data_IF_783316777153
#
_entry.id   IF_783316777153
#
_cell.length_a   1.000
_cell.length_b   1.000
_cell.length_c   1.000
_cell.angle_alpha   90.00
_cell.angle_beta   90.00
_cell.angle_gamma   90.00
#
_symmetry.space_group_name_H-M   'P 1'
#
loop_
_entity.id
_entity.type
_entity.pdbx_description
1 polymer ?
#
# COMPACT_ATOMS: atom_id res chain seq x y z
N UNK A 1 10.19 -25.09 0.29
CA UNK A 1 11.06 -23.66 1.47
C UNK A 1 12.43 -22.88 0.50
N UNK A 2 12.80 -22.00 1.16
CA UNK A 2 13.67 -20.62 0.55
C UNK A 2 14.95 -21.70 0.64
N UNK A 3 15.72 -21.68 -0.02
CA UNK A 3 16.73 -21.87 -0.71
C UNK A 3 17.74 -20.98 -0.03
N UNK A 4 18.29 -21.31 1.39
CA UNK A 4 19.70 -20.56 2.18
C UNK A 4 20.37 -20.07 1.36
N UNK A 5 21.34 -21.26 0.73
CA UNK A 5 22.12 -21.12 -0.12
C UNK A 5 22.31 -20.15 -0.95
N UNK A 6 20.75 -19.96 -1.74
CA UNK A 6 20.88 -18.59 -2.09
C UNK A 6 20.50 -17.02 -1.90
N UNK A 7 20.45 -17.02 -0.72
CA UNK A 7 20.63 -15.77 0.07
C UNK A 7 22.23 -15.31 0.54
N UNK A 8 23.25 -16.43 0.57
CA UNK A 8 24.29 -16.04 0.88
C UNK A 8 24.75 -14.82 0.56
N UNK A 9 25.10 -13.95 1.12
CA UNK A 9 25.87 -12.46 0.55
C UNK A 9 24.74 -11.62 -0.10
N UNK A 10 23.41 -11.80 0.27
CA UNK A 10 22.28 -11.06 -0.08
C UNK A 10 22.15 -10.22 1.01
N UNK A 11 22.08 -8.97 0.47
CA UNK A 11 21.35 -7.92 1.32
C UNK A 11 19.82 -7.36 1.57
N UNK A 12 19.28 -7.86 0.12
CA UNK A 12 17.56 -7.60 -0.13
C UNK A 12 17.25 -8.87 -0.41
N UNK A 13 15.77 -9.36 -0.80
CA UNK A 13 15.02 -10.78 -1.52
C UNK A 13 13.67 -9.94 -1.35
N UNK A 14 13.07 -10.59 -2.66
CA UNK A 14 11.43 -10.29 -1.95
C UNK A 14 10.71 -11.95 -1.89
N UNK A 15 10.44 -12.35 -1.25
CA UNK A 15 9.37 -13.35 -0.83
C UNK A 15 7.96 -13.20 -1.05
N UNK A 16 7.67 -14.10 -1.50
CA UNK A 16 6.18 -14.34 -1.95
C UNK A 16 5.38 -15.62 -1.01
N UNK A 17 4.20 -14.84 -0.44
CA UNK A 17 3.61 -16.75 0.60
C UNK A 17 2.19 -16.38 -0.90
N UNK A 18 2.24 -18.09 -0.88
CA UNK A 18 1.31 -18.41 -0.87
C UNK A 18 0.08 -18.88 -0.19
N UNK A 19 -1.10 -18.35 -0.08
CA UNK A 19 -1.97 -18.61 0.94
C UNK A 19 -3.19 -18.95 0.65
N UNK A 20 -4.14 -19.72 1.34
CA UNK A 20 -5.60 -20.01 1.08
C UNK A 20 -6.14 -19.98 2.16
N UNK A 21 -7.48 -19.34 2.71
CA UNK A 21 -8.73 -19.36 3.18
C UNK A 21 -8.89 -20.74 3.95
N UNK A 22 -9.06 -21.32 4.74
CA UNK A 22 -10.24 -22.47 5.63
C UNK A 22 -11.41 -22.12 5.35
N UNK A 23 -12.09 -20.73 5.59
CA UNK A 23 -13.57 -20.84 5.36
C UNK A 23 -13.58 -19.47 4.45
N UNK A 24 -14.80 -18.95 4.24
CA UNK A 24 -15.21 -17.89 3.36
C UNK A 24 -15.37 -16.79 5.14
N UNK A 25 -14.72 -15.21 4.19
CA UNK A 25 -14.13 -14.71 5.21
C UNK A 25 -14.05 -13.17 4.87
N UNK A 26 -14.53 -12.51 6.06
CA UNK A 26 -14.29 -10.88 6.35
C UNK A 26 -13.11 -10.69 6.53
N UNK A 27 -12.46 -9.30 5.99
CA UNK A 27 -11.24 -9.23 7.04
C UNK A 27 -11.27 -7.77 7.37
N UNK A 28 -11.17 -7.33 8.12
CA UNK A 28 -11.65 -5.72 8.61
C UNK A 28 -10.56 -5.08 7.63
N UNK A 29 -10.55 -3.67 7.43
CA UNK A 29 -10.21 -2.87 6.07
C UNK A 29 -8.81 -2.76 6.76
N UNK A 30 -8.25 -2.74 8.34
CA UNK A 30 -6.70 -2.79 8.88
C UNK A 30 -6.14 -3.67 8.88
N UNK A 31 -6.75 -5.16 8.35
CA UNK A 31 -5.66 -6.38 8.18
C UNK A 31 -4.38 -6.15 8.31
N UNK A 32 -3.62 -5.36 7.15
CA UNK A 32 -2.57 -5.30 6.94
C UNK A 32 -1.61 -4.74 8.47
N UNK A 33 -2.34 -4.16 9.20
CA UNK A 33 -1.56 -3.96 10.58
C UNK A 33 -1.45 -5.34 11.09
N UNK A 34 -2.51 -6.60 10.91
CA UNK A 34 -2.32 -7.77 11.39
C UNK A 34 -0.82 -8.36 10.59
N UNK A 35 -0.77 -8.20 9.80
CA UNK A 35 0.23 -8.81 8.90
C UNK A 35 1.51 -8.13 9.31
N UNK A 36 1.65 -6.94 9.45
CA UNK A 36 2.74 -6.12 10.20
C UNK A 36 3.40 -7.18 11.32
N UNK A 37 2.07 -6.56 12.45
CA UNK A 37 2.34 -7.13 13.68
C UNK A 37 2.93 -8.40 13.77
N UNK A 38 2.45 -9.48 12.94
CA UNK A 38 2.41 -10.73 12.36
C UNK A 38 4.17 -10.85 12.66
N UNK A 39 4.62 -10.21 11.09
CA UNK A 39 5.48 -10.45 10.67
C UNK A 39 6.44 -10.02 12.56
N UNK A 40 6.27 -8.80 13.10
CA UNK A 40 6.89 -8.61 14.28
C UNK A 40 7.05 -9.36 15.16
N UNK A 41 5.82 -10.07 15.05
CA UNK A 41 5.93 -10.91 16.60
C UNK A 41 6.90 -12.53 16.03
N UNK A 42 7.02 -12.89 14.76
CA UNK A 42 8.13 -13.58 14.18
C UNK A 42 9.13 -13.48 14.81
N UNK A 43 9.84 -12.45 14.18
CA UNK A 43 10.62 -11.67 14.61
C UNK A 43 11.05 -11.55 16.24
N UNK A 44 10.48 -11.01 17.12
CA UNK A 44 10.55 -11.18 18.14
C UNK A 44 10.25 -12.27 18.69
N UNK A 45 9.89 -13.87 18.44
CA UNK A 45 9.79 -15.22 18.52
C UNK A 45 11.55 -15.73 18.93
N UNK A 46 12.24 -15.04 17.72
CA UNK A 46 13.78 -15.43 17.39
C UNK A 46 15.06 -14.18 18.02
N UNK A 47 14.33 -12.92 17.64
CA UNK A 47 15.74 -12.21 18.75
C UNK A 47 14.54 -10.46 19.26
N UNK A 48 14.17 -10.47 19.63
CA UNK A 48 13.30 -9.69 20.88
C UNK A 48 13.94 -8.25 20.48
N UNK A 49 15.70 -7.98 20.08
CA UNK A 49 16.43 -6.88 19.82
C UNK A 49 16.27 -6.46 18.42
N UNK A 50 16.23 -7.70 17.82
CA UNK A 50 15.98 -7.39 16.00
C UNK A 50 14.83 -6.67 15.95
N UNK A 51 13.79 -7.36 16.60
CA UNK A 51 12.42 -6.96 16.27
C UNK A 51 11.60 -5.60 17.14
N UNK A 52 12.62 -5.21 18.63
CA UNK A 52 12.42 -3.96 18.83
C UNK A 52 13.10 -2.63 17.75
N UNK A 53 14.11 -2.97 17.20
CA UNK A 53 14.89 -2.45 16.19
C UNK A 53 13.73 -2.18 14.85
N UNK A 54 13.52 -3.06 14.16
CA UNK A 54 12.41 -2.97 13.00
C UNK A 54 11.07 -1.88 13.70
N UNK A 55 10.63 -1.96 15.02
CA UNK A 55 9.38 -1.17 15.56
C UNK A 55 9.94 0.28 15.85
N UNK A 56 10.84 0.02 16.60
CA UNK A 56 11.25 1.87 17.25
C UNK A 56 12.41 2.45 17.06
N UNK A 57 12.98 1.95 15.96
CA UNK A 57 14.30 2.36 15.27
C UNK A 57 13.93 3.59 14.07
N UNK A 58 14.27 4.52 14.68
CA UNK A 58 13.90 6.19 13.76
C UNK A 58 14.35 6.40 12.53
N UNK A 59 15.11 5.51 12.06
CA UNK A 59 15.53 5.79 10.33
C UNK A 59 14.62 4.40 9.81
N UNK A 60 14.81 4.71 8.30
CA UNK A 60 13.68 3.87 7.51
C UNK A 60 13.95 2.56 8.08
N UNK A 61 12.43 1.59 8.02
CA UNK A 61 12.66 0.48 8.23
C UNK A 61 13.32 -0.70 7.01
N UNK A 62 13.89 -1.77 7.16
CA UNK A 62 14.57 -2.30 6.14
C UNK A 62 13.70 -3.61 5.55
N UNK A 63 12.56 -2.83 6.05
CA UNK A 63 11.76 -4.28 4.80
C UNK A 63 10.31 -3.52 4.38
N UNK A 64 9.67 -4.45 3.22
CA UNK A 64 8.66 -3.88 2.81
C UNK A 64 7.39 -5.19 3.22
N UNK A 65 6.11 -4.88 3.02
CA UNK A 65 4.82 -5.99 3.13
C UNK A 65 4.11 -5.36 2.03
N UNK A 66 3.47 -6.00 1.57
CA UNK A 66 1.86 -6.13 0.47
C UNK A 66 1.02 -6.04 1.08
N UNK A 67 -0.33 -6.10 0.56
CA UNK A 67 -1.82 -6.15 0.94
C UNK A 67 -1.65 -7.68 0.85
N UNK A 68 -2.97 -8.17 0.80
CA UNK A 68 -3.43 -9.63 0.16
C UNK A 68 -4.08 -9.22 -1.17
N UNK A 69 -2.86 -10.58 -2.24
CA UNK A 69 -3.05 -10.02 -3.63
C UNK A 69 -4.37 -11.52 -4.08
N UNK A 70 -4.55 -11.60 -4.71
CA UNK A 70 -6.07 -12.31 -5.09
C UNK A 70 -7.70 -11.60 -5.34
N UNK A 71 -8.21 -12.78 -5.64
CA UNK A 71 -9.54 -12.53 -5.76
C UNK A 71 -10.49 -12.23 -4.72
N UNK A 72 -11.51 -11.18 -4.61
CA UNK A 72 -12.70 -11.08 -3.49
C UNK A 72 -13.90 -11.04 -4.06
N UNK A 73 -14.82 -11.54 -3.30
CA UNK A 73 -16.23 -10.69 -3.85
C UNK A 73 -16.60 -10.24 -3.12
N UNK A 74 -17.54 -9.06 -3.36
CA UNK A 74 -18.51 -8.27 -3.32
C UNK A 74 -19.77 -8.94 -3.14
N UNK A 75 -20.36 -9.27 -2.02
CA UNK A 75 -21.65 -10.16 -1.07
C UNK A 75 -22.24 -9.43 0.27
N UNK A 76 -23.41 -8.63 -0.19
CA UNK A 76 -24.08 -8.26 1.31
C UNK A 76 -23.61 -6.87 1.95
N UNK A 77 -22.81 -6.32 0.95
CA UNK A 77 -22.44 -4.85 1.18
C UNK A 77 -20.80 -5.20 1.80
N UNK A 78 -20.43 -6.06 1.89
CA UNK A 78 -18.77 -6.46 2.08
C UNK A 78 -18.14 -7.14 1.07
N UNK A 79 -17.19 -7.21 1.34
CA UNK A 79 -15.68 -7.97 0.26
C UNK A 79 -15.68 -9.26 1.05
N UNK A 80 -15.45 -10.68 0.77
CA UNK A 80 -15.31 -11.45 1.05
C UNK A 80 -14.14 -12.58 0.10
N UNK A 81 -13.20 -12.76 1.11
CA UNK A 81 -12.21 -13.61 0.40
C UNK A 81 -12.89 -14.72 0.65
N UNK A 82 -12.65 -15.51 -0.69
CA UNK A 82 -13.11 -17.35 -1.16
C UNK A 82 -12.46 -18.13 -0.47
N UNK A 83 -13.44 -19.38 -0.43
CA UNK A 83 -12.46 -20.51 0.18
C UNK A 83 -11.91 -21.30 -1.40
N UNK A 84 -11.04 -22.08 -1.64
CA UNK A 84 -10.77 -22.33 -2.52
C UNK A 84 -10.18 -21.44 -3.66
N UNK A 85 -9.37 -20.11 -3.45
CA UNK A 85 -8.91 -19.26 -4.14
C UNK A 85 -7.32 -19.45 -3.44
N UNK A 86 -6.53 -18.80 -4.61
CA UNK A 86 -5.09 -18.43 -4.02
C UNK A 86 -5.17 -17.05 -3.78
N UNK A 87 -3.93 -16.98 -2.24
CA UNK A 87 -3.74 -15.70 -2.35
C UNK A 87 -2.27 -15.40 -2.32
N UNK A 88 -1.99 -14.49 -2.79
CA UNK A 88 0.07 -13.74 -2.46
C UNK A 88 -0.28 -13.00 -1.22
N UNK A 89 0.99 -12.63 -0.51
CA UNK A 89 1.46 -11.76 0.47
C UNK A 89 2.80 -11.68 0.06
N UNK A 90 3.04 -10.64 0.31
CA UNK A 90 5.08 -10.07 -0.30
C UNK A 90 5.08 -9.68 1.12
N UNK A 91 6.64 -10.46 1.21
CA UNK A 91 8.06 -9.56 2.39
C UNK A 91 8.96 -9.07 1.88
N UNK A 92 9.72 -8.29 1.62
CA UNK A 92 11.00 -7.64 0.77
C UNK A 92 11.85 -7.33 2.53
N UNK A 93 13.21 -8.30 2.48
CA UNK A 93 14.43 -7.67 3.51
C UNK A 93 15.34 -6.91 2.36
N UNK A 94 15.34 -5.47 3.24
CA UNK A 94 16.26 -4.63 2.57
C UNK A 94 17.75 -4.60 3.40
N UNK A 95 18.01 -5.35 4.10
CA UNK A 95 19.14 -5.27 4.99
C UNK A 95 19.92 -6.57 5.02
N UNK A 96 21.19 -6.87 4.70
CA UNK A 96 22.21 -7.67 5.04
C UNK A 96 22.02 -8.22 6.54
N UNK A 97 22.36 -7.32 7.30
CA UNK A 97 21.86 -7.44 9.03
C UNK A 97 20.67 -8.18 8.81
N UNK A 98 19.41 -7.84 8.77
CA UNK A 98 18.31 -8.78 8.63
C UNK A 98 17.96 -10.06 8.02
N UNK A 99 18.92 -10.04 7.29
CA UNK A 99 18.53 -11.36 6.25
C UNK A 99 19.37 -12.17 7.42
N UNK A 100 20.66 -12.03 7.64
CA UNK A 100 21.16 -12.94 8.50
C UNK A 100 20.64 -12.79 9.86
N UNK A 101 20.08 -12.18 10.44
CA UNK A 101 19.36 -12.63 11.89
C UNK A 101 18.41 -13.12 11.61
N UNK A 102 17.38 -13.64 10.28
CA UNK A 102 16.25 -13.77 9.96
C UNK A 102 16.54 -15.86 9.45
N UNK A 103 17.85 -15.96 9.09
CA UNK A 103 18.36 -16.89 8.37
C UNK A 103 17.67 -18.05 9.32
N UNK A 104 17.39 -18.55 11.06
CA UNK A 104 17.04 -19.23 11.30
C UNK A 104 14.94 -19.26 10.78
N UNK A 105 14.38 -18.01 11.06
CA UNK A 105 13.21 -17.84 10.72
C UNK A 105 13.03 -18.44 9.31
N UNK A 106 13.79 -18.17 8.24
CA UNK A 106 13.72 -18.32 6.59
C UNK A 106 13.77 -19.86 6.36
N UNK A 107 14.84 -20.69 7.34
CA UNK A 107 15.22 -21.72 7.51
C UNK A 107 13.59 -22.63 7.74
N UNK A 108 12.39 -22.57 8.61
CA UNK A 108 11.61 -22.49 8.95
C UNK A 108 10.35 -21.95 9.29
N UNK A 109 9.78 -21.33 8.18
CA UNK A 109 8.90 -20.73 7.92
C UNK A 109 7.49 -21.31 8.29
N UNK A 110 7.10 -20.47 9.17
CA UNK A 110 5.51 -21.33 9.66
C UNK A 110 4.57 -21.26 8.73
N UNK A 111 3.94 -22.24 8.81
CA UNK A 111 2.91 -23.27 7.96
C UNK A 111 1.53 -22.01 7.79
N UNK A 112 1.09 -21.22 8.53
CA UNK A 112 -0.49 -20.57 9.16
C UNK A 112 0.49 -18.55 9.24
N UNK A 113 -0.51 -17.53 9.00
CA UNK A 113 -0.52 -16.39 9.38
C UNK A 113 -1.90 -16.52 9.76
N UNK A 114 -1.75 -15.97 11.44
CA UNK A 114 -3.21 -15.25 12.38
C UNK A 114 -3.40 -14.18 12.31
N UNK A 115 -4.51 -14.00 11.34
CA UNK A 115 -5.23 -12.17 11.73
C UNK A 115 -6.02 -12.14 12.40
N UNK A 116 -5.95 -11.99 13.87
CA UNK A 116 -7.30 -11.88 14.44
C UNK A 116 -7.62 -12.84 14.43
N UNK A 117 -9.15 -13.43 14.27
CA UNK A 117 -9.77 -14.12 14.24
C UNK A 117 -9.88 -15.43 13.47
N UNK A 118 -9.17 -15.11 11.91
CA UNK A 118 -8.92 -15.54 10.83
C UNK A 118 -7.25 -16.21 10.61
N UNK A 119 -7.34 -17.49 9.94
CA UNK A 119 -6.07 -18.31 9.53
C UNK A 119 -5.83 -18.09 8.06
N UNK A 120 -5.08 -17.70 7.35
CA UNK A 120 -4.30 -17.90 6.58
C UNK A 120 -3.41 -19.23 6.00
N UNK A 121 -3.54 -20.26 5.71
CA UNK A 121 -2.69 -21.43 5.72
C UNK A 121 -1.78 -20.91 4.49
N UNK A 122 -0.70 -21.63 4.80
CA UNK A 122 0.53 -21.06 3.62
C UNK A 122 0.99 -22.77 3.10
N UNK A 123 0.58 -22.17 1.34
CA UNK A 123 1.13 -23.49 0.60
C UNK A 123 2.28 -23.45 -0.02
N UNK A 124 3.11 -22.35 -0.29
CA UNK A 124 4.25 -22.26 -0.90
C UNK A 124 4.57 -20.92 -0.70
N UNK A 125 6.12 -20.69 -0.30
CA UNK A 125 6.62 -19.43 -0.44
C UNK A 125 8.09 -19.21 -1.06
N UNK A 126 7.76 -18.06 -2.24
CA UNK A 126 9.26 -18.96 -3.13
C UNK A 126 10.01 -17.04 -2.90
N UNK A 127 11.14 -16.85 -3.70
CA UNK A 127 11.67 -15.80 -3.94
C UNK A 127 10.84 -14.94 -5.21
N UNK A 128 10.31 -14.28 -5.50
CA UNK A 128 10.17 -13.56 -6.11
C UNK A 128 11.04 -12.69 -6.94
N UNK A 129 11.57 -12.23 -6.18
CA UNK A 129 12.52 -11.09 -6.30
C UNK A 129 14.21 -11.64 -5.99
N UNK A 130 14.72 -11.68 -6.93
CA UNK A 130 16.00 -12.25 -6.83
C UNK A 130 17.01 -11.79 -5.68
N UNK A 131 17.66 -12.51 -4.74
CA UNK A 131 18.38 -12.48 -3.33
C UNK A 131 19.58 -11.36 -4.84
N UNK A 132 19.89 -10.31 -3.97
CA UNK A 132 21.27 -9.13 -4.38
C UNK A 132 21.70 -8.65 -3.15
N UNK A 133 22.71 -8.45 -3.43
CA UNK A 133 23.72 -7.23 -2.66
C UNK A 133 23.32 -5.59 -3.40
N UNK A 134 23.40 -4.61 -2.62
CA UNK A 134 23.43 -3.39 -3.14
C UNK A 134 24.71 -3.15 -4.69
N UNK A 135 25.84 -3.67 -4.63
CA UNK A 135 26.71 -3.69 -5.45
C UNK A 135 26.25 -4.26 -6.62
N UNK A 136 25.79 -5.29 -6.66
CA UNK A 136 24.81 -5.84 -7.66
C UNK A 136 23.68 -5.15 -8.76
N UNK A 137 23.22 -3.79 -8.11
CA UNK A 137 22.28 -3.64 -8.40
C UNK A 137 22.90 -2.22 -9.09
N UNK A 138 23.92 -1.37 -9.11
CA UNK A 138 24.76 -0.45 -9.75
C UNK A 138 25.18 -1.18 -10.44
N UNK A 139 24.86 -0.37 -12.18
CA UNK A 139 24.59 -0.94 -13.46
C UNK A 139 25.81 -1.28 -13.98
N UNK A 140 26.40 -2.25 -15.31
CA UNK A 140 27.78 -2.54 -15.74
C UNK A 140 26.93 -2.98 -17.00
N UNK A 141 27.58 -1.97 -17.67
CA UNK A 141 27.65 -2.31 -18.89
C UNK A 141 26.39 -1.13 -20.07
N UNK A 142 25.84 -2.01 -20.91
CA UNK A 142 24.68 -0.46 -21.26
C UNK A 142 23.75 -0.89 -20.68
N UNK A 143 23.39 0.62 -20.36
CA UNK A 143 21.92 0.92 -19.22
C UNK A 143 20.58 1.09 -20.49
N UNK A 144 19.56 0.53 -19.67
CA UNK A 144 18.22 0.62 -21.12
C UNK A 144 17.74 2.09 -20.56
N UNK A 145 17.44 2.51 -22.13
CA UNK A 145 16.75 3.80 -22.80
C UNK A 145 15.55 4.07 -21.64
N UNK A 146 14.61 3.29 -21.33
CA UNK A 146 13.88 3.70 -20.60
C UNK A 146 13.43 2.51 -19.26
N UNK A 147 12.92 3.09 -17.92
CA UNK A 147 12.75 2.66 -17.21
C UNK A 147 11.37 2.65 -16.36
N UNK A 148 10.20 1.52 -16.28
CA UNK A 148 9.09 1.48 -16.53
C UNK A 148 8.65 0.85 -14.96
N UNK A 149 7.61 1.44 -14.51
CA UNK A 149 7.08 1.07 -13.06
C UNK A 149 5.74 1.02 -12.97
N UNK A 150 5.41 -0.21 -12.20
CA UNK A 150 3.53 -0.23 -12.36
C UNK A 150 3.60 -0.21 -10.40
N UNK A 151 2.79 0.25 -10.12
CA UNK A 151 2.64 0.32 -8.68
C UNK A 151 0.63 -0.22 -8.26
N UNK A 152 1.15 -1.15 -7.70
CA UNK A 152 0.35 -2.02 -7.36
C UNK A 152 -0.30 -2.18 -6.23
N UNK A 153 -0.31 -0.87 -5.64
CA UNK A 153 -0.54 -0.45 -4.39
C UNK A 153 -0.58 1.22 -4.42
N UNK A 154 -1.79 1.27 -3.70
CA UNK A 154 -1.99 2.97 -3.18
C UNK A 154 -0.43 3.79 -3.02
N UNK A 155 0.13 4.49 -3.87
CA UNK A 155 1.45 5.32 -3.70
C UNK A 155 0.75 6.64 -3.41
N UNK A 156 1.47 6.82 -2.23
CA UNK A 156 1.13 8.52 -2.17
C UNK A 156 2.70 9.14 -1.61
N UNK A 157 2.78 10.52 -1.91
CA UNK A 157 4.12 11.41 -1.21
C UNK A 157 3.40 12.70 -0.24
N UNK A 158 4.15 12.93 -0.02
CA UNK A 158 4.19 14.19 0.96
C UNK A 158 4.95 15.53 0.24
N UNK A 159 3.76 16.59 0.45
CA UNK A 159 4.45 17.72 -0.11
C UNK A 159 3.63 18.74 0.76
N UNK A 160 4.65 19.76 1.97
CA UNK A 160 3.90 20.52 2.18
C UNK A 160 2.65 20.69 3.40
N UNK A 161 2.70 19.31 3.95
CA UNK A 161 1.50 18.63 4.69
C UNK A 161 0.68 17.58 4.03
N UNK A 162 0.65 18.50 2.86
CA UNK A 162 -0.53 17.24 2.20
C UNK A 162 -0.18 16.36 1.36
N UNK A 163 -1.63 15.20 0.84
CA UNK A 163 -0.67 14.34 -0.15
C UNK A 163 -0.39 14.45 -1.53
N UNK A 164 0.32 14.22 -2.13
CA UNK A 164 1.32 14.07 -3.18
C UNK A 164 0.51 12.93 -4.25
N UNK A 165 -0.38 12.44 -4.46
CA UNK A 165 -0.73 11.36 -5.41
C UNK A 165 -0.14 11.38 -6.90
N UNK A 166 1.38 11.62 -7.48
CA UNK A 166 1.51 11.92 -8.58
C UNK A 166 3.07 11.54 -8.41
N UNK A 167 3.48 10.37 -9.25
CA UNK A 167 5.07 10.01 -9.49
C UNK A 167 6.19 10.82 -10.03
N UNK A 168 5.93 11.89 -9.69
CA UNK A 168 7.02 12.97 -9.62
C UNK A 168 8.02 12.08 -9.81
N UNK A 169 9.32 12.29 -11.36
CA UNK A 169 10.33 11.77 -10.88
C UNK A 169 11.17 12.12 -9.71
N UNK A 170 11.23 13.39 -9.34
CA UNK A 170 12.00 13.59 -7.57
C UNK A 170 11.68 12.97 -6.89
N UNK A 171 9.95 12.73 -6.66
CA UNK A 171 9.66 11.83 -5.38
C UNK A 171 10.00 11.00 -5.37
N UNK A 172 9.84 10.03 -6.42
CA UNK A 172 9.96 8.50 -6.85
C UNK A 172 11.76 8.36 -6.43
N UNK A 173 12.30 9.08 -7.02
CA UNK A 173 13.76 8.93 -6.74
C UNK A 173 14.34 9.36 -5.22
N UNK A 174 13.49 10.21 -4.90
CA UNK A 174 13.59 10.71 -3.12
C UNK A 174 13.54 9.40 -2.44
N UNK A 175 12.13 8.70 -2.74
CA UNK A 175 11.82 7.68 -1.94
C UNK A 175 12.89 7.04 -2.39
N UNK A 176 13.37 6.09 -3.10
CA UNK A 176 14.16 5.31 -3.00
C UNK A 176 15.67 5.47 -2.50
N UNK A 177 16.37 6.69 -2.91
CA UNK A 177 17.35 7.16 -1.76
C UNK A 177 17.61 7.34 -0.58
N UNK A 178 16.57 7.18 0.04
CA UNK A 178 16.36 7.73 1.41
C UNK A 178 16.55 6.29 2.13
N UNK A 179 16.08 5.19 1.12
CA UNK A 179 16.41 3.81 1.67
C UNK A 179 17.93 3.28 1.05
N UNK A 180 18.29 3.33 -0.37
CA UNK A 180 19.44 3.33 -0.27
C UNK A 180 20.41 3.82 0.17
N UNK A 181 20.58 5.31 0.71
CA UNK A 181 21.58 5.46 1.67
C UNK A 181 21.71 5.10 3.08
N UNK A 182 20.71 5.10 3.90
CA UNK A 182 20.38 4.22 4.93
C UNK A 182 21.11 2.49 4.94
N UNK A 183 21.09 1.49 3.31
CA UNK A 183 21.28 0.09 3.59
C UNK A 183 22.47 -0.21 2.61
N UNK A 184 22.73 0.88 1.80
CA UNK A 184 23.95 0.49 0.88
C UNK A 184 25.22 0.44 1.25
N UNK A 185 25.67 1.00 2.07
CA UNK A 185 26.78 1.64 2.21
C UNK A 185 27.50 2.83 1.28
N UNK A 186 26.68 3.14 0.36
CA UNK A 186 27.10 3.84 -1.22
C UNK A 186 26.51 4.90 -0.82
N UNK A 187 26.23 5.80 -0.10
CA UNK A 187 25.48 6.84 0.52
C UNK A 187 25.64 7.92 -1.36
N UNK A 188 24.89 8.69 -1.68
CA UNK A 188 24.75 9.57 -2.07
C UNK A 188 24.24 11.01 -1.39
N UNK A 189 24.92 12.61 -1.54
CA UNK A 189 23.96 13.70 -1.24
C UNK A 189 22.83 14.22 -1.90
N UNK A 190 21.79 13.88 -0.90
CA UNK A 190 20.80 14.53 -2.07
C UNK A 190 20.02 15.94 -2.69
N UNK A 191 20.65 16.38 -2.03
CA UNK A 191 20.53 17.84 -2.83
C UNK A 191 21.02 17.53 -4.45
N UNK A 192 22.28 17.87 -4.56
CA UNK A 192 22.61 17.48 -6.26
C UNK A 192 22.35 16.84 -6.74
N UNK A 193 21.76 15.60 -6.73
CA UNK A 193 21.18 14.73 -7.42
C UNK A 193 19.74 14.82 -7.31
N UNK A 194 18.81 15.49 -6.37
CA UNK A 194 17.51 15.23 -6.55
C UNK A 194 16.80 16.83 -6.76
N UNK A 195 17.55 17.83 -6.55
CA UNK A 195 16.93 19.61 -7.16
C UNK A 195 17.83 19.76 -7.91
N UNK A 196 18.81 19.47 -7.98
CA UNK A 196 19.86 19.81 -9.84
C UNK A 196 19.63 18.88 -10.99
N UNK A 197 20.22 17.45 -10.62
CA UNK A 197 20.74 16.60 -12.08
C UNK A 197 19.21 15.97 -12.22
N UNK A 198 18.34 15.39 -11.39
CA UNK A 198 17.01 15.17 -11.90
C UNK A 198 16.05 15.62 -12.46
N UNK A 199 15.86 16.98 -12.28
CA UNK A 199 14.79 17.95 -12.86
C UNK A 199 14.89 18.64 -14.42
N UNK A 200 16.63 18.21 -14.10
CA UNK A 200 16.91 18.62 -16.14
C UNK A 200 17.52 17.15 -17.01
N UNK A 201 17.63 16.01 -16.35
CA UNK A 201 17.62 14.99 -16.82
C UNK A 201 17.26 13.50 -16.63
N UNK A 202 15.87 14.06 -15.91
CA UNK A 202 14.53 12.56 -15.72
C UNK A 202 13.43 13.52 -16.54
N UNK A 203 12.52 12.89 -17.27
CA UNK A 203 11.11 12.87 -18.12
C UNK A 203 10.60 11.85 -17.81
N UNK A 204 9.14 12.64 -17.72
CA UNK A 204 8.63 11.06 -17.66
C UNK A 204 7.91 11.17 -18.94
N UNK A 205 7.93 9.86 -19.83
CA UNK A 205 7.95 9.94 -21.36
C UNK A 205 6.07 9.43 -21.59
N UNK A 206 5.65 8.83 -21.00
CA UNK A 206 4.41 7.86 -20.34
C UNK A 206 4.05 8.02 -19.02
N UNK A 207 2.58 7.83 -19.04
CA UNK A 207 2.18 7.36 -18.17
C UNK A 207 0.64 6.83 -17.63
N UNK A 208 0.22 6.03 -17.60
CA UNK A 208 -1.10 5.76 -16.89
C UNK A 208 -1.74 5.39 -15.58
N UNK A 209 -2.63 6.19 -15.08
CA UNK A 209 -2.59 7.01 -13.48
C UNK A 209 -3.91 7.05 -13.09
N UNK A 210 -4.65 6.71 -12.08
CA UNK A 210 -5.46 6.42 -11.25
C UNK A 210 -5.60 7.40 -9.94
N UNK A 211 -6.32 8.04 -8.91
CA UNK A 211 -5.74 8.74 -7.80
C UNK A 211 -7.21 7.93 -6.84
N UNK A 212 -6.39 7.04 -5.90
CA UNK A 212 -7.03 5.95 -4.84
C UNK A 212 -6.96 6.74 -3.34
N UNK A 213 -8.30 6.64 -2.98
CA UNK A 213 -8.21 7.01 -1.27
C UNK A 213 -8.48 5.57 -0.82
N UNK A 214 -7.35 5.60 0.11
CA UNK A 214 -7.31 4.52 1.22
C UNK A 214 -7.45 4.47 2.41
N UNK A 215 -7.52 3.57 3.12
CA UNK A 215 -7.07 3.58 5.01
C UNK A 215 -6.09 3.46 4.87
N UNK A 216 -5.37 4.26 5.64
CA UNK A 216 -3.76 3.89 6.03
C UNK A 216 -3.93 3.73 7.55
N UNK A 217 -3.46 3.08 7.62
CA UNK A 217 -4.07 2.63 9.71
C UNK A 217 -4.24 3.34 10.90
N UNK A 218 -4.54 3.77 11.88
CA UNK A 218 -5.31 3.68 12.65
C UNK A 218 -6.52 4.39 12.55
N UNK A 219 -6.14 5.48 12.25
CA UNK A 219 -6.47 6.91 11.77
C UNK A 219 -6.64 7.63 10.60
N UNK A 220 -7.09 8.32 9.52
CA UNK A 220 -6.69 8.97 8.61
C UNK A 220 -7.13 8.27 7.36
N UNK A 221 -7.32 8.86 5.81
CA UNK A 221 -7.37 8.38 5.15
C UNK A 221 -5.81 8.88 4.21
N UNK A 222 -5.30 8.07 2.99
CA UNK A 222 -4.52 8.71 2.30
C UNK A 222 -4.71 8.56 0.54
N UNK A 223 -5.30 9.71 0.04
CA UNK A 223 -5.31 9.81 -1.51
C UNK A 223 -3.71 9.89 -2.04
N UNK A 224 -3.59 8.66 -2.59
CA UNK A 224 -2.82 8.03 -4.01
C UNK A 224 -2.94 7.54 -5.40
N UNK A 225 -2.16 7.20 -5.32
CA UNK A 225 -2.22 7.03 -6.73
C UNK A 225 -1.92 5.27 -6.96
N UNK A 226 -2.27 4.61 -8.30
CA UNK A 226 -2.36 3.87 -8.74
C UNK A 226 -2.02 3.73 -10.21
N UNK A 227 -0.95 2.40 -10.90
CA UNK A 227 -1.03 2.47 -12.33
C UNK A 227 0.19 2.54 -12.87
N UNK A 228 0.89 3.23 -13.91
CA UNK A 228 2.08 2.92 -14.18
C UNK A 228 2.78 4.57 -14.74
N UNK A 229 3.86 4.28 -14.87
CA UNK A 229 4.96 5.46 -15.15
C UNK A 229 6.37 4.90 -16.17
N UNK A 230 6.85 5.53 -17.02
CA UNK A 230 8.13 5.06 -17.40
C UNK A 230 8.75 6.82 -17.81
N UNK A 231 9.66 6.44 -17.01
CA UNK A 231 10.72 7.10 -16.73
C UNK A 231 12.30 7.19 -17.90
N UNK A 232 12.45 8.11 -19.10
CA UNK A 232 13.74 8.29 -19.78
C UNK A 232 15.06 8.70 -19.23
N UNK A 233 15.78 9.03 -19.56
CA UNK A 233 17.28 10.33 -19.27
C UNK A 233 17.29 11.20 -20.83
N UNK A 234 17.66 11.98 -20.59
CA UNK A 234 17.70 12.79 -21.78
C UNK A 234 18.83 12.41 -22.49
N UNK A 235 19.25 13.08 -23.74
CA UNK A 235 19.79 11.98 -24.55
C UNK A 235 21.51 12.41 -24.02
N UNK A 236 21.93 13.80 -23.09
CA UNK A 236 22.92 14.07 -22.87
C UNK A 236 23.35 13.48 -21.42
N UNK A 237 22.38 13.01 -20.81
CA UNK A 237 22.81 12.53 -19.17
C UNK A 237 23.05 10.83 -20.03
N UNK A 238 22.11 10.81 -20.80
CA UNK A 238 22.84 8.87 -21.57
C UNK A 238 24.30 8.92 -21.60
N UNK A 239 24.64 9.97 -22.34
CA UNK A 239 26.28 10.20 -23.38
C UNK A 239 26.91 9.85 -22.17
N UNK A 240 26.76 10.93 -20.60
CA UNK A 240 27.81 11.79 -20.20
C UNK A 240 28.18 10.75 -19.39
N UNK A 241 27.61 9.26 -19.40
CA UNK A 241 27.82 8.21 -18.19
C UNK A 241 28.33 8.32 -16.82
N UNK A 242 27.65 9.77 -16.34
CA UNK A 242 28.28 10.18 -14.66
C UNK A 242 27.36 8.68 -14.11
N UNK A 243 27.81 9.37 -12.49
CA UNK A 243 27.26 8.49 -11.63
C UNK A 243 25.71 8.90 -11.16
N UNK A 244 25.71 10.11 -11.37
CA UNK A 244 23.97 10.25 -11.33
C UNK A 244 23.46 9.62 -12.02
N UNK A 245 23.74 9.57 -13.18
CA UNK A 245 23.15 8.36 -14.43
C UNK A 245 23.05 7.01 -14.10
N UNK A 246 24.36 6.39 -13.55
CA UNK A 246 24.71 4.75 -12.75
C UNK A 246 23.62 5.05 -11.74
N UNK A 247 23.30 5.89 -10.74
CA UNK A 247 22.79 6.19 -9.83
C UNK A 247 20.83 5.82 -9.78
N UNK A 248 20.90 6.56 -11.10
CA UNK A 248 19.15 6.71 -11.27
C UNK A 248 18.94 5.03 -11.95
N UNK A 249 19.85 4.31 -12.62
CA UNK A 249 19.61 2.86 -12.75
C UNK A 249 19.58 2.08 -11.49
N UNK A 250 20.63 2.49 -10.73
CA UNK A 250 20.58 1.33 -9.62
C UNK A 250 19.40 1.32 -8.91
N UNK A 251 18.98 2.83 -8.38
CA UNK A 251 17.51 2.92 -7.42
C UNK A 251 16.66 2.72 -8.49
N UNK A 252 15.86 2.41 -10.04
CA UNK A 252 15.73 2.18 -10.85
C UNK A 252 15.31 0.12 -10.10
N UNK A 253 16.72 -0.29 -10.45
CA UNK A 253 16.45 -1.46 -9.99
C UNK A 253 16.47 -2.00 -8.38
N UNK A 254 16.64 -0.87 -7.82
CA UNK A 254 15.93 -0.91 -6.31
C UNK A 254 14.21 -0.91 -6.19
N UNK A 255 13.99 0.40 -7.08
CA UNK A 255 12.16 0.33 -6.73
C UNK A 255 11.56 -0.90 -6.23
N UNK A 256 11.62 -2.00 -7.22
CA UNK A 256 10.79 -3.07 -6.82
C UNK A 256 11.03 -3.72 -5.17
N UNK A 257 12.13 -3.60 -4.74
CA UNK A 257 12.37 -4.40 -3.90
C UNK A 257 11.85 -3.28 -2.64
N UNK A 258 12.25 -2.17 -2.52
CA UNK A 258 11.92 -0.85 -1.49
C UNK A 258 10.51 0.16 -1.64
N UNK A 259 9.60 -0.66 -2.62
CA UNK A 259 8.59 0.04 -2.75
C UNK A 259 9.06 1.60 -3.10
N UNK A 260 7.68 2.49 -3.03
CA UNK A 260 7.76 3.33 -3.44
C UNK A 260 6.79 4.74 -2.41
N UNK A 261 7.35 5.40 -2.10
CA UNK A 261 6.74 6.20 -0.81
C UNK A 261 6.44 6.68 0.41
N UNK A 262 5.71 6.79 1.21
CA UNK A 262 5.65 6.09 2.15
C UNK A 262 4.45 5.33 2.62
N UNK A 263 4.60 4.68 4.07
CA UNK A 263 4.16 3.45 4.87
C UNK A 263 3.88 1.80 3.53
N UNK A 264 5.28 1.64 3.23
CA UNK A 264 5.79 -0.01 2.84
C UNK A 264 5.89 -0.87 3.81
N UNK A 265 5.85 -0.22 4.86
CA UNK A 265 5.82 -1.58 5.55
C UNK A 265 4.04 -1.96 5.92
N UNK A 266 3.31 -1.22 5.57
CA UNK A 266 1.72 -1.53 5.81
C UNK A 266 0.76 -1.43 4.31
N UNK A 267 1.94 -1.97 3.63
CA UNK A 267 1.08 -2.70 1.83
C UNK A 267 0.52 -1.50 1.05
N UNK A 268 1.38 -0.12 1.06
CA UNK A 268 1.50 1.00 0.28
C UNK A 268 2.24 0.75 -0.51
N UNK A 269 2.19 1.29 -1.60
CA UNK A 269 4.23 1.90 -2.61
C UNK A 269 4.35 0.66 -3.12
N UNK A 270 3.81 -0.40 -3.25
CA UNK A 270 4.32 -1.47 -3.64
C UNK A 270 4.72 -0.98 -5.34
N UNK A 271 5.75 -1.74 -5.81
CA UNK A 271 5.97 -1.08 -7.19
C UNK A 271 6.61 -2.69 -7.90
N UNK A 272 6.08 -2.75 -9.26
CA UNK A 272 7.11 -3.75 -10.21
C UNK A 272 7.76 -3.14 -11.02
N UNK A 273 8.63 -3.57 -11.43
CA UNK A 273 9.62 -3.49 -12.52
C UNK A 273 8.63 -3.79 -13.94
N UNK A 274 8.40 -3.03 -14.98
CA UNK A 274 7.71 -2.94 -16.32
C UNK A 274 6.86 -1.91 -15.98
N UNK A 275 6.22 -2.22 -17.38
CA UNK A 275 4.44 -1.77 -17.76
C UNK A 275 4.04 -2.43 -17.74
N UNK A 276 3.29 -2.58 -16.86
CA UNK A 276 1.59 -3.19 -16.94
C UNK A 276 0.54 -2.21 -16.87
N UNK A 277 -0.80 -2.64 -17.30
CA UNK A 277 -1.64 -1.68 -16.70
C UNK A 277 -2.45 -2.65 -16.13
N UNK A 278 -2.47 -2.74 -14.85
CA UNK A 278 -2.74 -3.39 -13.26
C UNK A 278 -4.40 -3.30 -13.95
N UNK A 279 -4.87 -4.55 -14.27
CA UNK A 279 -5.97 -5.04 -14.26
C UNK A 279 -6.67 -4.49 -12.46
N UNK A 280 -7.42 -3.25 -12.65
CA UNK A 280 -7.59 -2.70 -10.92
C UNK A 280 -8.67 -4.36 -10.32
N UNK A 281 -9.18 -4.82 -11.37
CA UNK A 281 -9.90 -6.51 -10.50
C UNK A 281 -9.64 -7.36 -10.11
N UNK A 282 -7.65 -7.73 -10.29
CA UNK A 282 -6.65 -8.47 -9.84
C UNK A 282 -6.44 -8.11 -8.66
N UNK A 283 -6.56 -6.46 -7.91
CA UNK A 283 -6.04 -6.15 -6.78
C UNK A 283 -7.33 -5.79 -5.90
N UNK A 284 -8.19 -6.75 -4.85
CA UNK A 284 -8.87 -6.58 -4.14
C UNK A 284 -9.30 -5.68 -3.65
N UNK A 285 -7.75 -5.34 -2.84
CA UNK A 285 -7.45 -3.90 -2.18
C UNK A 285 -7.86 -2.76 -2.99
N UNK A 286 -7.54 -3.01 -4.11
CA UNK A 286 -8.39 -1.42 -4.71
C UNK A 286 -9.60 -1.34 -5.11
N UNK A 287 -10.30 -2.50 -5.65
CA UNK A 287 -12.09 -2.73 -5.64
C UNK A 287 -12.72 -2.24 -4.14
N UNK A 288 -12.09 -2.30 -3.14
CA UNK A 288 -12.76 -2.09 -1.74
C UNK A 288 -11.97 -0.69 -1.90
N UNK A 289 -10.94 -0.24 -1.89
CA UNK A 289 -10.65 1.25 -1.79
C UNK A 289 -11.80 2.05 -2.56
N UNK A 290 -11.75 1.89 -4.08
CA UNK A 290 -12.62 2.89 -4.64
C UNK A 290 -14.08 2.29 -4.56
N UNK A 291 -14.44 1.22 -4.27
CA UNK A 291 -15.79 1.46 -4.02
C UNK A 291 -16.18 2.07 -2.63
N UNK A 292 -14.97 2.26 -1.53
CA UNK A 292 -15.09 3.12 -0.25
C UNK A 292 -15.28 4.36 -1.06
N UNK A 293 -14.32 5.16 -1.91
CA UNK A 293 -14.40 6.12 -2.34
C UNK A 293 -15.68 6.83 -2.61
N UNK A 294 -15.85 6.04 -3.46
CA UNK A 294 -17.77 5.86 -4.63
C UNK A 294 -18.76 6.26 -3.09
N UNK A 295 -18.61 5.52 -2.45
CA UNK A 295 -19.63 5.46 -1.35
C UNK A 295 -19.06 6.56 -0.20
N UNK A 296 -17.71 6.82 -0.43
CA UNK A 296 -17.66 8.08 0.84
C UNK A 296 -18.05 9.57 -0.03
N UNK A 297 -17.91 9.41 -1.54
CA UNK A 297 -18.36 10.26 -2.31
C UNK A 297 -19.93 10.41 -2.38
N UNK A 298 -20.18 9.45 -2.23
CA UNK A 298 -22.13 9.34 -2.49
C UNK A 298 -22.85 9.88 -0.84
N UNK A 299 -22.25 9.60 -0.09
CA UNK A 299 -22.11 9.64 1.38
C UNK A 299 -21.96 11.50 1.78
N UNK A 300 -20.85 11.68 1.06
CA UNK A 300 -21.18 13.62 1.08
C UNK A 300 -21.62 14.50 0.01
N UNK A 301 -22.25 13.89 -0.93
CA UNK A 301 -23.29 14.18 -1.25
C UNK A 301 -24.61 14.17 -0.70
N UNK A 302 -25.01 13.20 -0.77
CA UNK A 302 -26.11 12.86 0.53
C UNK A 302 -26.36 13.92 1.61
N UNK A 303 -24.86 13.98 2.43
CA UNK A 303 -24.71 14.74 3.57
C UNK A 303 -25.37 16.37 3.11
N UNK A 304 -24.31 16.59 1.82
CA UNK A 304 -24.48 18.36 1.44
C UNK A 304 -25.87 18.32 1.37
N UNK A 305 -26.94 17.79 0.66
CA UNK A 305 -28.46 17.74 0.11
C UNK A 305 -29.03 18.05 1.70
N UNK A 306 -28.83 17.15 2.19
CA UNK A 306 -29.66 17.15 3.87
C UNK A 306 -29.10 18.19 4.39
N UNK A 307 -28.02 18.64 4.47
CA UNK A 307 -27.54 20.29 5.06
C UNK A 307 -28.27 21.33 4.71
N UNK A 308 -28.31 21.06 3.04
CA UNK A 308 -28.43 22.56 2.14
C UNK A 308 -30.32 22.76 2.28
N UNK A 309 -31.27 21.54 3.25
CA UNK A 309 -32.15 21.71 3.55
C UNK A 309 -32.90 22.22 5.13
N UNK A 310 -31.85 22.56 5.37
CA UNK A 310 -32.08 22.92 6.97
C UNK A 310 -31.50 24.54 6.97
N UNK A 311 -32.71 25.11 7.91
CA UNK A 311 -32.62 26.74 8.42
C UNK A 311 -31.77 27.06 8.63
N UNK A 312 -31.00 26.26 9.49
CA UNK A 312 -29.73 26.73 10.06
C UNK A 312 -28.59 25.69 9.92
N UNK A 313 -27.57 25.99 9.15
CA UNK A 313 -26.14 25.84 8.65
C UNK A 313 -25.31 25.85 9.55
N UNK A 314 -25.00 27.12 10.33
CA UNK A 314 -23.92 26.65 11.30
C UNK A 314 -24.05 25.74 12.36
N UNK A 315 -23.11 25.42 12.18
CA UNK A 315 -22.51 24.59 13.40
C UNK A 315 -21.93 23.04 13.32
N UNK A 316 -21.16 22.62 13.82
CA UNK A 316 -20.41 21.36 13.62
C UNK A 316 -21.50 20.09 13.85
N UNK A 317 -21.69 20.36 14.63
CA UNK A 317 -23.18 19.52 15.33
C UNK A 317 -24.37 18.89 14.42
N UNK A 318 -24.45 20.25 13.29
CA UNK A 318 -25.45 19.71 12.14
C UNK A 318 -24.69 19.30 10.98
N UNK A 319 -23.42 19.56 10.80
CA UNK A 319 -23.06 18.82 9.76
C UNK A 319 -22.69 17.49 10.27
N UNK A 320 -22.58 17.12 11.59
CA UNK A 320 -22.17 15.84 11.99
C UNK A 320 -23.67 14.95 11.95
N UNK A 321 -24.63 15.52 12.78
CA UNK A 321 -25.81 15.00 11.97
C UNK A 321 -26.05 14.55 10.50
N UNK A 322 -26.10 15.46 9.77
CA UNK A 322 -26.08 15.05 8.33
C UNK A 322 -25.43 14.32 7.72
N UNK A 323 -23.57 13.99 8.02
CA UNK A 323 -23.24 13.00 7.86
C UNK A 323 -23.39 11.91 8.19
N UNK A 324 -24.00 11.82 9.80
CA UNK A 324 -24.17 10.63 9.74
C UNK A 324 -25.70 10.09 9.43
N UNK A 325 -27.12 10.69 8.90
CA UNK A 325 -27.76 10.42 8.24
C UNK A 325 -27.80 9.87 6.74
N UNK A 326 -26.86 10.86 6.35
CA UNK A 326 -26.70 10.21 5.02
C UNK A 326 -25.77 9.12 4.99
N UNK A 327 -24.75 8.58 5.85
CA UNK A 327 -24.16 7.19 6.33
C UNK A 327 -25.28 6.29 6.04
N UNK A 328 -25.94 6.10 7.23
CA UNK A 328 -27.25 5.33 7.57
C UNK A 328 -27.77 5.08 6.35
N UNK A 329 -28.30 6.36 5.52
CA UNK A 329 -29.00 6.20 4.51
C UNK A 329 -28.08 4.83 3.23
N UNK A 330 -26.91 5.64 2.76
CA UNK A 330 -26.73 5.15 1.80
C UNK A 330 -26.26 3.79 2.37
N UNK A 331 -25.59 3.28 3.51
CA UNK A 331 -25.05 1.73 3.76
C UNK A 331 -26.56 0.96 3.52
N UNK A 332 -27.65 1.32 4.18
CA UNK A 332 -28.65 0.83 3.94
C UNK A 332 -29.49 0.55 2.45
N UNK A 333 -29.35 1.53 1.36
CA UNK A 333 -29.86 1.06 0.08
C UNK A 333 -28.40 0.43 -0.36
N UNK A 334 -27.27 0.27 0.04
CA UNK A 334 -26.10 -1.03 -0.39
C UNK A 334 -26.49 -2.24 0.23
N UNK A 335 -27.36 -2.79 0.94
CA UNK A 335 -28.20 -3.51 1.32
C UNK A 335 -27.55 -4.34 3.21
N UNK A 336 -26.49 -3.58 3.77
CA UNK A 336 -26.54 -3.28 5.07
C UNK A 336 -28.07 -3.68 6.02
N UNK A 337 -27.81 -4.53 6.97
CA UNK A 337 -28.96 -4.31 7.91
C UNK A 337 -28.81 -3.63 8.69
N UNK A 338 -29.45 -2.65 9.10
CA UNK A 338 -29.65 -1.71 10.35
C UNK A 338 -28.98 -1.78 11.93
N UNK A 339 -28.72 -2.92 11.99
CA UNK A 339 -28.23 -3.81 13.32
C UNK A 339 -26.53 -3.44 13.19
N UNK A 340 -26.18 -4.40 11.93
CA UNK A 340 -24.70 -3.96 11.35
C UNK A 340 -24.51 -2.87 11.65
N UNK A 341 -25.06 -1.58 11.09
CA UNK A 341 -25.08 -0.13 10.40
C UNK A 341 -24.68 0.12 12.39
N UNK A 342 -25.67 0.22 13.17
CA UNK A 342 -26.42 0.73 14.41
C UNK A 342 -24.67 0.17 15.46
N UNK A 343 -24.13 -1.13 15.19
CA UNK A 343 -23.01 -1.81 15.57
C UNK A 343 -22.09 -0.40 15.91
N UNK A 344 -21.80 -0.72 13.91
CA UNK A 344 -20.23 -0.37 13.07
C UNK A 344 -20.42 1.32 14.18
N UNK A 345 -21.57 1.91 13.68
CA UNK A 345 -21.45 3.66 14.44
C UNK A 345 -21.88 3.71 15.76
N UNK A 346 -21.76 2.22 16.25
CA UNK A 346 -21.93 2.34 18.02
C UNK A 346 -23.53 3.33 18.52
N UNK A 347 -24.40 3.05 17.79
CA UNK A 347 -25.95 3.52 17.93
C UNK A 347 -26.82 2.59 18.40
N UNK A 348 -27.34 3.20 19.47
CA UNK A 348 -28.48 2.66 19.65
C UNK A 348 -29.99 1.78 18.12
N UNK A 349 -30.11 0.58 18.14
CA UNK A 349 -30.89 0.34 16.66
C UNK A 349 -31.62 1.00 16.08
N UNK A 350 -32.64 1.45 17.85
CA UNK A 350 -33.93 2.77 17.14
C UNK A 350 -33.76 4.07 17.02
N UNK A 351 -32.62 4.13 17.29
CA UNK A 351 -32.07 5.88 16.54
C UNK A 351 -31.25 5.52 15.41
N UNK A 352 -30.21 4.29 14.92
CA UNK A 352 -30.00 4.16 13.69
C UNK A 352 -31.49 3.97 12.54
N UNK A 353 -32.74 3.35 12.94
CA UNK A 353 -34.06 3.50 12.29
C UNK A 353 -34.40 4.38 12.48
N UNK A 354 -34.86 5.20 13.29
CA UNK A 354 -35.22 6.50 12.96
C UNK A 354 -34.32 7.54 12.07
N UNK A 355 -33.18 7.37 12.02
CA UNK A 355 -32.44 8.22 11.02
C UNK A 355 -32.45 7.70 9.64
N UNK A 356 -32.47 6.71 9.40
CA UNK A 356 -32.85 6.11 7.94
C UNK A 356 -34.11 6.67 7.50
N UNK A 357 -34.88 6.79 8.38
CA UNK A 357 -36.50 6.95 7.78
C UNK A 357 -36.25 8.37 7.72
N UNK A 358 -35.60 9.19 8.38
CA UNK A 358 -35.58 10.97 8.13
C UNK A 358 -34.82 10.98 6.99
N UNK A 359 -33.77 10.43 7.32
CA UNK A 359 -32.93 10.75 5.67
C UNK A 359 -33.67 10.59 4.19
N UNK A 360 -34.10 8.81 4.01
CA UNK A 360 -35.01 8.83 3.03
C UNK A 360 -35.87 9.84 2.99
N UNK A 361 -36.82 10.15 3.99
CA UNK A 361 -37.72 11.45 3.64
C UNK A 361 -37.53 12.27 2.84
N UNK A 362 -36.22 12.31 3.60
CA UNK A 362 -35.74 14.17 3.78
C UNK A 362 -34.73 14.06 1.80
N UNK A 363 -34.82 12.55 1.68
CA UNK A 363 -33.39 12.97 0.05
C UNK A 363 -34.78 12.29 -0.85
N UNK A 364 -35.45 12.14 -0.58
CA UNK A 364 -36.97 11.82 -1.59
C UNK A 364 -37.39 13.08 -1.51
N UNK A 365 -37.42 14.17 -1.55
CA UNK A 365 -37.71 15.24 -1.92
C UNK A 365 -36.83 16.16 -2.64
N UNK A 366 -35.77 15.73 -3.24
CA UNK A 366 -34.55 15.82 -4.08
C UNK A 366 -34.24 15.40 -5.37
N UNK A 367 -34.43 14.10 -5.17
CA UNK A 367 -34.58 13.11 -6.78
C UNK A 367 -35.88 13.84 -7.31
#
# INVERSE_FOLDING_TARGET
MVDLKSLAGAEMVGLRWQLRFDRPCRLESHYVKGLHAWFLHQVQAIDPDVSAWLHDGQGEKPFTISRLIGPTLWQEGHWHWQINKTYHWQLNLLSGALIEALQPWLARLPNKIVLARQTLWVEAVDCYLAPHNYQQLWPQGALPRRQEFTFTSPTSFRRQGNHYPLPEPRNVLQSYLRRWNDFSGLAFEPEPFLDYWVPQNVVIDRHWLESVKTTAGKQGSVVGFVGAVSLVLTPQARNDGDDYGRLFHALCRYGPYCGTGHKTTFGLGQTMAGWATPDLKTFACLQEDLQTQVLTQRIDQCASLLLAQRQRTGGQRAQEICHTLATIFVRREQGESLQEIALDLQLPYETARTYSKRAKRALANVQ
#
